data_IF_112504647735
#
_entry.id   IF_112504647735
#
_cell.length_a   1.000
_cell.length_b   1.000
_cell.length_c   1.000
_cell.angle_alpha   90.00
_cell.angle_beta   90.00
_cell.angle_gamma   90.00
#
_symmetry.space_group_name_H-M   'P 1'
#
loop_
_entity.id
_entity.type
_entity.pdbx_description
1 polymer ?
#
# COMPACT_ATOMS: atom_id res chain seq x y z
N UNK A 1 7.95 8.03 22.93
CA UNK A 1 6.58 7.64 23.14
C UNK A 1 6.15 7.32 21.11
N UNK A 2 5.40 6.32 21.46
CA UNK A 2 4.86 6.02 20.02
C UNK A 2 3.45 6.15 20.04
N UNK A 3 2.83 6.75 18.70
CA UNK A 3 1.35 7.05 18.37
C UNK A 3 0.70 6.77 17.31
N UNK A 4 -0.42 5.99 17.11
CA UNK A 4 -0.87 5.63 16.41
C UNK A 4 -2.44 6.66 15.63
N UNK A 5 -2.65 6.94 14.07
CA UNK A 5 -3.76 7.56 13.87
C UNK A 5 -3.71 6.92 12.34
N UNK A 6 -5.18 6.50 11.81
CA UNK A 6 -5.78 6.26 10.38
C UNK A 6 -6.73 6.93 9.90
N UNK A 7 -6.94 7.27 8.72
CA UNK A 7 -7.84 8.36 8.56
C UNK A 7 -8.72 7.93 7.02
N UNK A 8 -9.57 7.78 6.50
CA UNK A 8 -10.21 7.47 5.32
C UNK A 8 -9.47 8.02 3.97
N UNK A 9 -9.03 7.75 2.97
CA UNK A 9 -8.77 8.40 1.84
C UNK A 9 -9.13 7.96 0.68
N UNK A 10 -10.13 7.57 0.56
CA UNK A 10 -11.55 6.71 -0.40
C UNK A 10 -11.12 7.59 -2.02
N UNK A 11 -11.11 9.15 -1.56
CA UNK A 11 -11.15 9.90 -2.63
C UNK A 11 -9.56 10.01 -3.56
N UNK A 12 -8.51 9.69 -2.45
CA UNK A 12 -7.27 9.72 -3.07
C UNK A 12 -6.51 8.57 -4.06
N UNK A 13 -7.58 7.57 -3.95
CA UNK A 13 -6.81 6.22 -4.65
C UNK A 13 -7.87 5.57 -4.58
N UNK A 14 -7.84 4.62 -6.21
CA UNK A 14 -9.34 3.79 -6.83
C UNK A 14 -8.48 2.75 -7.05
N UNK A 15 -9.29 1.37 -7.19
CA UNK A 15 -8.79 0.12 -8.15
C UNK A 15 -9.36 0.38 -9.65
N UNK A 16 -8.09 0.53 -10.13
CA UNK A 16 -8.23 -0.43 -11.82
C UNK A 16 -8.71 -1.58 -11.82
N UNK A 17 -8.58 -2.27 -11.47
CA UNK A 17 -9.28 -3.80 -11.85
C UNK A 17 -10.11 -4.19 -11.00
N UNK A 18 -11.31 -5.40 -11.39
CA UNK A 18 -12.55 -5.74 -10.73
C UNK A 18 -11.83 -6.66 -9.83
N UNK A 19 -12.39 -6.72 -8.64
CA UNK A 19 -13.79 -6.42 -8.40
C UNK A 19 -13.73 -5.25 -7.53
N UNK A 20 -12.71 -4.36 -7.66
CA UNK A 20 -12.69 -2.97 -7.16
C UNK A 20 -12.84 -2.88 -5.60
N UNK A 21 -11.54 -3.49 -4.88
CA UNK A 21 -11.13 -3.26 -3.60
C UNK A 21 -9.76 -2.60 -3.19
N UNK A 22 -10.07 -1.90 -2.37
CA UNK A 22 -8.80 -1.04 -2.10
C UNK A 22 -9.01 -0.81 -0.37
N UNK A 23 -7.91 -0.96 0.03
CA UNK A 23 -7.64 -0.68 1.47
C UNK A 23 -7.73 0.76 1.32
N UNK A 24 -8.66 1.98 2.08
CA UNK A 24 -9.27 3.46 1.43
C UNK A 24 -7.84 4.26 2.63
N UNK A 25 -7.38 3.54 3.39
CA UNK A 25 -6.80 4.03 5.06
C UNK A 25 -5.40 4.71 4.37
N UNK A 26 -5.24 5.84 4.98
CA UNK A 26 -3.77 6.32 5.24
C UNK A 26 -3.14 6.19 7.17
N UNK A 27 -2.42 5.47 6.98
CA UNK A 27 -1.93 5.06 8.35
C UNK A 27 -0.15 5.90 8.84
N UNK A 28 -0.58 6.03 10.07
CA UNK A 28 0.84 7.41 10.39
C UNK A 28 0.85 6.53 12.38
N UNK A 29 2.10 6.13 12.26
CA UNK A 29 2.98 5.87 13.20
C UNK A 29 3.83 6.92 13.82
N UNK A 30 3.69 7.86 14.37
CA UNK A 30 4.19 8.45 15.01
C UNK A 30 5.16 8.71 16.06
N UNK A 31 6.70 8.59 16.18
CA UNK A 31 7.76 8.16 17.05
C UNK A 31 8.10 9.29 17.83
N UNK A 32 8.12 9.65 18.81
CA UNK A 32 8.54 11.06 19.73
C UNK A 32 9.54 10.10 20.15
N UNK A 33 11.28 11.02 20.11
CA UNK A 33 12.29 10.45 21.12
C UNK A 33 12.41 10.76 22.52
N UNK A 34 12.62 10.38 23.48
CA UNK A 34 13.12 10.79 24.50
C UNK A 34 13.94 12.13 24.95
N UNK A 35 15.16 11.48 23.90
CA UNK A 35 16.22 12.73 23.93
C UNK A 35 16.08 14.03 23.34
N UNK A 36 16.28 15.05 23.94
CA UNK A 36 16.04 16.73 23.81
C UNK A 36 16.88 16.79 22.36
N UNK A 37 16.35 17.36 21.43
CA UNK A 37 17.07 17.68 19.95
C UNK A 37 17.09 16.51 19.17
N UNK A 38 16.50 15.03 19.56
CA UNK A 38 16.19 14.13 18.66
C UNK A 38 15.10 14.58 17.77
N UNK A 39 15.30 14.67 16.10
CA UNK A 39 14.17 14.73 15.12
C UNK A 39 12.91 13.55 15.78
N UNK A 40 11.69 13.70 15.58
CA UNK A 40 10.55 12.69 15.87
C UNK A 40 10.62 12.24 14.34
N UNK A 41 10.09 10.95 14.37
CA UNK A 41 10.04 10.32 12.87
C UNK A 41 8.63 9.86 12.76
N UNK A 42 8.21 9.99 11.93
CA UNK A 42 6.79 9.53 10.75
C UNK A 42 7.28 8.17 10.21
N UNK A 43 5.88 7.35 10.58
CA UNK A 43 6.21 6.04 9.59
C UNK A 43 4.58 6.13 8.72
N UNK A 44 4.80 6.38 7.69
CA UNK A 44 3.84 6.57 6.89
C UNK A 44 3.35 4.78 6.21
N UNK A 45 2.19 4.39 5.71
CA UNK A 45 1.69 3.33 5.15
C UNK A 45 0.43 3.49 4.11
N UNK A 46 0.45 3.54 2.96
CA UNK A 46 -1.01 3.67 2.03
C UNK A 46 -0.89 2.72 0.80
N UNK A 47 -1.74 2.35 0.43
CA UNK A 47 -1.97 1.02 -0.49
C UNK A 47 -1.92 2.50 -2.04
N UNK A 48 -1.02 2.91 -2.61
CA UNK A 48 -0.99 3.30 -3.70
C UNK A 48 -0.33 3.04 -4.56
N UNK A 49 -0.06 2.81 -6.18
CA UNK A 49 1.06 2.43 -6.62
C UNK A 49 2.01 3.60 -6.70
N UNK A 50 3.14 3.97 -6.71
CA UNK A 50 4.02 4.97 -7.12
C UNK A 50 4.38 4.94 -8.77
N UNK A 51 3.25 5.42 -9.15
CA UNK A 51 3.49 4.68 -11.11
C UNK A 51 3.22 6.63 -11.45
N UNK A 52 2.05 7.25 -10.26
CA UNK A 52 1.93 9.06 -11.01
C UNK A 52 3.02 9.72 -11.92
N UNK A 53 4.02 9.41 -11.75
CA UNK A 53 4.57 9.92 -13.02
C UNK A 53 4.85 9.65 -14.53
N UNK A 54 4.05 8.49 -14.61
CA UNK A 54 3.86 7.93 -15.96
C UNK A 54 5.13 6.89 -16.39
N UNK A 55 4.81 6.25 -17.45
CA UNK A 55 5.84 5.04 -18.10
C UNK A 55 6.82 6.39 -18.86
N UNK A 56 6.14 7.98 -19.16
CA UNK A 56 6.71 8.73 -20.61
C UNK A 56 8.06 9.25 -19.73
N UNK A 57 8.56 9.38 -18.55
CA UNK A 57 8.99 9.72 -17.88
C UNK A 57 10.32 9.53 -17.47
N UNK A 58 11.22 9.79 -18.35
CA UNK A 58 13.11 9.67 -18.70
C UNK A 58 14.00 9.54 -17.12
N UNK A 59 13.32 9.95 -16.04
CA UNK A 59 14.44 10.67 -15.39
C UNK A 59 14.01 9.42 -13.88
N UNK A 60 14.80 9.01 -13.00
CA UNK A 60 14.71 8.64 -12.01
C UNK A 60 14.25 9.37 -10.50
N UNK A 61 13.26 8.98 -10.05
CA UNK A 61 11.59 9.10 -9.76
C UNK A 61 11.79 8.31 -8.92
N UNK A 62 11.06 8.94 -7.24
CA UNK A 62 10.74 8.43 -6.32
C UNK A 62 9.13 8.69 -5.94
N UNK A 63 8.34 9.06 -6.86
CA UNK A 63 7.40 9.30 -7.36
C UNK A 63 6.83 10.03 -6.35
N UNK A 64 5.68 10.51 -6.15
CA UNK A 64 4.50 11.11 -4.97
C UNK A 64 5.56 11.05 -3.76
N UNK A 65 6.05 10.07 -3.36
CA UNK A 65 6.37 9.69 -1.89
C UNK A 65 7.68 10.52 -1.42
N UNK A 66 8.65 10.79 -2.65
CA UNK A 66 9.66 12.11 -2.20
C UNK A 66 8.64 13.30 -1.65
N UNK A 67 8.00 13.72 -2.90
CA UNK A 67 7.05 14.76 -2.52
C UNK A 67 6.22 15.03 -1.28
N UNK A 68 6.16 14.09 -0.51
CA UNK A 68 5.28 13.88 0.97
C UNK A 68 6.42 13.41 2.19
N UNK A 69 7.83 13.44 1.67
CA UNK A 69 8.99 13.50 2.25
C UNK A 69 9.81 14.88 2.56
N UNK A 70 9.59 15.73 1.34
CA UNK A 70 9.74 17.43 1.56
C UNK A 70 8.82 17.98 2.59
N UNK A 71 7.33 17.45 2.00
CA UNK A 71 6.53 18.45 3.32
C UNK A 71 6.90 17.83 4.70
N UNK A 72 6.71 16.96 5.10
CA UNK A 72 7.22 16.15 6.33
C UNK A 72 8.44 16.58 6.82
N UNK A 73 9.85 16.37 6.35
CA UNK A 73 10.85 16.95 6.52
C UNK A 73 10.95 18.70 6.80
N UNK A 74 10.54 19.29 5.94
CA UNK A 74 10.45 21.15 6.58
C UNK A 74 9.33 21.32 7.97
N UNK A 75 8.23 20.12 8.29
CA UNK A 75 7.67 19.97 9.94
C UNK A 75 8.75 19.67 10.39
N UNK A 76 9.85 19.11 10.28
CA UNK A 76 10.71 18.71 11.26
C UNK A 76 10.75 17.58 11.85
N UNK A 77 10.09 17.05 10.94
CA UNK A 77 10.17 14.98 11.06
C UNK A 77 11.08 14.00 10.01
N UNK A 78 11.66 13.29 10.81
CA UNK A 78 12.07 12.11 9.68
C UNK A 78 10.83 11.35 9.21
N UNK A 79 11.22 10.85 7.76
CA UNK A 79 9.80 10.15 7.04
C UNK A 79 10.40 9.11 6.93
N UNK A 80 9.46 7.55 6.98
CA UNK A 80 9.70 6.82 6.53
C UNK A 80 8.14 6.65 5.58
N UNK A 81 8.11 5.65 4.19
CA UNK A 81 6.85 5.13 3.99
C UNK A 81 7.44 3.67 3.71
N UNK A 82 6.21 2.93 3.60
CA UNK A 82 6.42 1.70 3.91
C UNK A 82 5.16 1.49 3.06
N UNK A 83 5.21 0.59 1.65
CA UNK A 83 4.36 0.71 0.96
C UNK A 83 2.88 -0.23 1.42
N UNK A 84 1.98 0.35 1.68
CA UNK A 84 0.82 -0.35 2.02
C UNK A 84 0.37 -1.45 1.07
N UNK A 85 -0.93 -2.20 1.36
CA UNK A 85 -1.84 -3.22 0.55
C UNK A 85 -1.90 -2.19 -1.14
N UNK A 86 -0.89 -2.50 -1.89
CA UNK A 86 -0.75 -1.98 -3.52
C UNK A 86 -1.68 -2.36 -4.02
N UNK A 87 -2.05 -3.68 -4.21
CA UNK A 87 -3.09 -4.52 -5.50
C UNK A 87 -3.28 -4.09 -6.56
N UNK A 88 -3.76 -3.51 -7.24
CA UNK A 88 -3.97 -2.93 -8.41
C UNK A 88 -4.32 -1.51 -8.26
N UNK A 89 -4.53 -1.16 -7.27
CA UNK A 89 -4.23 0.40 -6.20
C UNK A 89 -4.02 1.70 -7.20
N UNK A 90 -4.16 2.77 -7.69
CA UNK A 90 -3.34 3.51 -8.49
C UNK A 90 -4.02 5.41 -7.55
N UNK A 91 -3.11 6.56 -7.97
CA UNK A 91 -3.43 7.71 -7.40
C UNK A 91 -4.80 8.10 -8.07
N UNK A 92 -5.88 8.83 -7.36
CA UNK A 92 -6.68 9.61 -7.24
C UNK A 92 -6.19 11.11 -6.50
N UNK A 93 -6.48 11.96 -6.64
CA UNK A 93 -7.35 13.03 -6.35
C UNK A 93 -7.54 14.27 -7.86
N UNK A 94 -7.85 13.54 -8.81
CA UNK A 94 -7.09 13.70 -10.04
C UNK A 94 -5.97 14.30 -9.42
N UNK A 95 -4.76 13.24 -9.03
CA UNK A 95 -3.63 14.00 -8.54
C UNK A 95 -3.33 15.51 -7.47
N UNK A 96 -4.33 15.78 -7.09
CA UNK A 96 -4.68 17.20 -5.99
C UNK A 96 -5.19 18.11 -6.50
N UNK A 97 -6.67 18.18 -7.61
CA UNK A 97 -7.02 18.54 -8.46
C UNK A 97 -7.28 19.97 -8.39
N UNK A 98 -6.75 21.18 -8.10
CA UNK A 98 -6.24 22.54 -8.31
C UNK A 98 -6.80 23.39 -9.38
N UNK A 99 -7.63 22.59 -10.68
CA UNK A 99 -8.17 22.83 -11.80
C UNK A 99 -6.78 23.12 -13.28
N UNK A 100 -5.66 22.86 -12.72
CA UNK A 100 -4.67 23.37 -13.18
C UNK A 100 -4.24 22.26 -14.49
N UNK A 101 -3.91 22.49 -16.00
CA UNK A 101 -3.46 21.67 -17.00
C UNK A 101 -1.97 21.01 -16.56
N UNK A 102 -1.61 20.26 -16.33
CA UNK A 102 -0.22 19.55 -15.38
C UNK A 102 0.11 18.92 -16.50
N UNK A 103 1.38 17.89 -16.59
CA UNK A 103 1.85 16.90 -16.93
C UNK A 103 2.19 15.51 -15.74
N UNK A 104 2.34 14.17 -16.43
CA UNK A 104 2.21 13.36 -15.32
C UNK A 104 3.65 13.88 -14.05
N UNK A 105 4.02 14.34 -14.13
CA UNK A 105 5.33 14.72 -13.09
C UNK A 105 4.84 15.73 -12.51
N UNK A 106 4.43 16.72 -12.49
CA UNK A 106 3.62 17.99 -12.14
C UNK A 106 2.44 17.49 -11.41
N UNK A 107 1.37 16.16 -11.92
CA UNK A 107 0.57 15.83 -11.12
C UNK A 107 1.41 14.96 -9.65
N UNK A 108 2.31 14.16 -10.11
CA UNK A 108 3.15 13.38 -9.59
C UNK A 108 3.27 14.45 -8.07
N UNK A 109 3.82 15.57 -8.50
CA UNK A 109 4.76 16.29 -7.32
C UNK A 109 3.56 17.10 -6.57
N UNK A 110 2.64 17.19 -7.33
CA UNK A 110 1.10 17.76 -6.37
C UNK A 110 0.53 16.75 -5.35
N UNK A 111 0.28 15.90 -5.96
CA UNK A 111 -0.18 14.80 -5.49
C UNK A 111 0.52 14.17 -3.65
N UNK A 112 1.97 14.43 -3.85
CA UNK A 112 3.08 13.88 -2.98
C UNK A 112 2.69 14.94 -1.84
N UNK A 113 2.80 16.32 -2.30
CA UNK A 113 3.06 17.59 -1.16
C UNK A 113 1.16 16.87 -0.61
N UNK A 114 0.28 17.00 -1.30
CA UNK A 114 -0.94 16.91 -0.68
C UNK A 114 -1.15 15.92 0.59
N UNK A 115 -0.49 14.53 -0.13
CA UNK A 115 -0.45 13.66 0.82
C UNK A 115 0.43 13.70 2.24
N UNK A 116 1.79 14.73 1.51
CA UNK A 116 2.44 15.06 2.54
C UNK A 116 1.74 15.79 4.08
N UNK A 117 0.78 16.80 3.45
CA UNK A 117 -0.03 17.66 4.49
C UNK A 117 -0.90 17.15 5.33
N UNK A 118 -1.79 15.87 4.41
CA UNK A 118 -2.72 15.21 5.01
C UNK A 118 -1.86 14.41 6.25
N UNK A 119 -1.01 13.58 5.93
CA UNK A 119 -0.15 13.07 6.65
C UNK A 119 0.09 13.55 7.89
N UNK A 120 0.88 14.60 7.96
CA UNK A 120 0.94 15.76 9.72
C UNK A 120 -0.57 16.01 9.75
N UNK A 121 -1.41 16.18 9.19
CA UNK A 121 -2.72 16.96 9.48
C UNK A 121 -3.71 16.31 10.74
N UNK A 122 -3.44 14.36 10.25
CA UNK A 122 -4.57 13.84 10.54
C UNK A 122 -4.96 14.20 11.77
N UNK A 123 -4.13 14.54 12.77
CA UNK A 123 -5.03 15.16 14.25
C UNK A 123 -5.20 16.58 14.57
N UNK A 124 -4.82 17.26 13.36
CA UNK A 124 -5.09 18.86 13.36
C UNK A 124 -6.50 19.36 13.36
N UNK A 125 -6.77 20.02 13.60
CA UNK A 125 -8.11 21.00 13.20
C UNK A 125 -8.40 22.23 11.92
N UNK A 126 -9.00 22.03 11.25
CA UNK A 126 -8.86 22.60 10.21
C UNK A 126 -8.13 24.27 9.91
N UNK A 127 -8.24 24.61 11.30
CA UNK A 127 -7.69 26.15 11.46
C UNK A 127 -6.01 25.69 11.77
N UNK A 128 -5.46 24.48 12.32
CA UNK A 128 -3.78 24.58 12.52
C UNK A 128 -3.71 23.52 11.10
N UNK A 129 -4.84 23.33 10.09
CA UNK A 129 -3.96 22.96 8.76
C UNK A 129 -3.80 23.98 8.00
N UNK A 130 -4.40 25.78 8.22
CA UNK A 130 -4.35 26.75 7.68
C UNK A 130 -2.64 26.79 8.20
N UNK A 131 -2.09 27.00 9.34
CA UNK A 131 -1.21 27.42 10.07
C UNK A 131 -0.12 25.90 9.53
N UNK A 132 -0.30 24.98 8.90
CA UNK A 132 0.37 24.07 8.61
C UNK A 132 1.10 24.28 7.00
N UNK A 133 -0.02 24.78 6.45
CA UNK A 133 0.23 25.01 4.98
C UNK A 133 1.38 26.01 4.82
N UNK A 134 0.97 26.86 5.80
CA UNK A 134 1.72 28.42 5.59
C UNK A 134 3.49 27.89 5.92
N UNK A 135 3.25 27.34 6.94
CA UNK A 135 4.58 26.91 7.79
C UNK A 135 5.55 25.84 7.15
N UNK A 136 4.99 25.30 6.03
CA UNK A 136 5.83 24.30 5.71
C UNK A 136 5.63 24.76 4.27
N UNK A 137 5.46 26.48 3.77
CA UNK A 137 5.72 27.02 2.69
C UNK A 137 4.22 26.99 1.49
N UNK A 138 3.36 27.11 1.67
CA UNK A 138 2.22 26.67 0.90
C UNK A 138 2.31 25.85 -0.44
N UNK A 139 3.04 24.64 -0.51
CA UNK A 139 3.59 24.22 -1.21
C UNK A 139 2.71 23.70 -2.71
N UNK A 140 0.85 24.16 -2.71
CA UNK A 140 0.07 23.74 -3.17
C UNK A 140 -0.75 25.06 -3.77
N UNK A 141 0.24 26.29 -2.94
CA UNK A 141 -0.21 27.56 -3.49
C UNK A 141 -2.00 27.92 -3.43
N UNK A 142 -1.93 27.38 -1.78
CA UNK A 142 -3.75 27.88 -1.65
C UNK A 142 -4.22 28.66 -1.66
N UNK A 143 -2.71 30.08 -0.87
CA UNK A 143 -3.07 31.37 -0.83
C UNK A 143 -3.13 32.19 -1.72
N UNK A 144 -2.37 31.56 -3.05
CA UNK A 144 -2.47 32.51 -4.59
C UNK A 144 -3.66 31.80 -5.35
N UNK A 145 -4.46 30.29 -5.65
CA UNK A 145 -5.29 29.96 -6.38
C UNK A 145 -6.59 29.61 -5.15
N UNK A 146 -6.41 30.17 -4.25
CA UNK A 146 -7.62 29.25 -2.87
C UNK A 146 -8.99 30.11 -3.40
N UNK A 147 -8.75 30.97 -4.20
CA UNK A 147 -10.11 31.80 -4.69
C UNK A 147 -11.08 30.93 -5.89
N UNK A 148 -10.13 30.30 -6.78
CA UNK A 148 -10.57 29.48 -7.98
C UNK A 148 -11.40 29.28 -7.64
N UNK A 149 -12.26 28.93 -8.59
CA UNK A 149 -13.91 28.30 -8.98
C UNK A 149 -13.26 26.70 -8.67
N UNK A 150 -12.17 26.41 -9.67
CA UNK A 150 -11.95 25.00 -10.12
C UNK A 150 -10.74 24.67 -9.13
N UNK A 151 -10.35 25.46 -8.48
CA UNK A 151 -8.87 25.52 -6.96
C UNK A 151 -9.88 24.59 -5.84
N UNK A 152 -9.14 23.22 -5.58
CA UNK A 152 -10.01 22.76 -4.27
C UNK A 152 -9.13 22.63 -2.84
N UNK A 153 -9.31 23.29 -2.01
CA UNK A 153 -8.47 23.67 -0.83
C UNK A 153 -8.24 22.00 -0.21
N UNK A 154 -7.14 21.58 0.23
CA UNK A 154 -7.12 20.47 0.47
C UNK A 154 -7.63 19.66 2.08
N UNK A 155 -7.57 20.97 2.85
CA UNK A 155 -8.31 21.33 4.00
C UNK A 155 -9.75 21.74 4.22
N UNK A 156 -10.10 22.09 3.37
CA UNK A 156 -11.99 22.25 3.32
C UNK A 156 -12.34 21.29 3.67
N UNK A 157 -13.28 21.62 4.85
CA UNK A 157 -14.25 20.69 5.96
C UNK A 157 -13.04 19.61 6.76
N UNK A 158 -11.95 19.91 7.03
CA UNK A 158 -11.45 18.79 7.19
C UNK A 158 -12.20 18.53 8.43
N UNK A 159 -12.00 16.90 8.68
CA UNK A 159 -12.22 16.61 10.12
C UNK A 159 -11.12 15.73 10.98
N UNK A 160 -10.10 15.98 12.10
CA UNK A 160 -9.47 15.20 12.46
C UNK A 160 -9.99 13.86 12.93
N UNK A 161 -8.91 13.15 12.79
CA UNK A 161 -9.07 11.45 13.83
C UNK A 161 -8.04 11.93 15.13
N UNK A 162 -8.88 10.81 15.91
CA UNK A 162 -8.47 10.07 17.09
C UNK A 162 -7.22 9.89 16.85
N UNK A 163 -6.11 9.99 18.03
CA UNK A 163 -4.82 9.67 18.47
C UNK A 163 -4.75 8.65 19.23
N UNK A 164 -4.05 6.94 19.12
CA UNK A 164 -4.14 6.66 20.09
C UNK A 164 -2.78 6.66 20.40
N UNK A 165 -1.87 6.34 21.66
CA UNK A 165 -0.63 6.18 22.04
C UNK A 165 -0.61 4.61 22.09
N UNK A 166 0.64 4.04 21.60
CA UNK A 166 0.54 3.02 21.26
C UNK A 166 1.65 2.14 22.43
N UNK A 167 1.14 1.27 22.71
CA UNK A 167 1.70 0.23 23.98
C UNK A 167 3.31 0.00 23.33
N UNK A 168 4.39 0.21 24.60
CA UNK A 168 5.55 -0.17 24.32
C UNK A 168 6.29 -1.26 23.76
N UNK A 169 5.40 -2.02 22.92
CA UNK A 169 5.26 -3.61 22.85
C UNK A 169 5.33 -3.74 21.34
N UNK A 170 6.62 -4.66 21.06
CA UNK A 170 6.57 -4.84 19.09
C UNK A 170 7.25 -6.16 19.21
N UNK A 171 6.21 -7.17 18.04
CA UNK A 171 6.85 -8.74 18.24
C UNK A 171 7.26 -8.47 16.55
N UNK A 172 7.67 -9.16 16.26
CA UNK A 172 8.09 -9.52 14.96
C UNK A 172 8.13 -10.75 14.60
N UNK A 173 7.59 -11.62 13.93
CA UNK A 173 7.92 -13.25 13.32
C UNK A 173 8.08 -13.37 11.68
N UNK A 174 9.20 -13.78 11.23
CA UNK A 174 9.18 -14.29 10.17
C UNK A 174 9.09 -15.75 9.77
N UNK A 175 8.44 -16.41 8.30
CA UNK A 175 8.92 -17.34 8.14
C UNK A 175 9.42 -17.28 6.80
N UNK A 176 10.34 -17.75 6.70
CA UNK A 176 11.23 -18.36 5.03
C UNK A 176 10.66 -19.91 4.60
N UNK A 177 10.30 -19.76 3.70
CA UNK A 177 9.92 -21.59 2.87
C UNK A 177 10.07 -21.36 1.09
N UNK A 178 10.09 -22.49 0.94
CA UNK A 178 9.93 -22.66 -0.87
C UNK A 178 8.38 -22.40 -1.01
N UNK A 179 8.05 -21.79 -1.80
CA UNK A 179 6.96 -21.48 -2.74
C UNK A 179 6.98 -22.39 -4.10
N UNK A 180 5.86 -23.43 -4.48
CA UNK A 180 5.72 -24.16 -5.44
C UNK A 180 5.77 -22.96 -6.42
N UNK A 181 6.22 -22.12 -7.81
CA UNK A 181 5.32 -21.66 -9.01
C UNK A 181 4.89 -22.92 -9.92
N UNK A 182 3.55 -22.53 -10.37
CA UNK A 182 2.91 -23.44 -11.26
C UNK A 182 2.76 -22.68 -12.54
N UNK A 183 3.43 -21.36 -12.29
CA UNK A 183 2.85 -20.49 -13.40
C UNK A 183 4.27 -20.83 -14.07
N UNK A 184 3.64 -21.20 -15.64
CA UNK A 184 4.67 -21.50 -16.99
C UNK A 184 5.53 -20.50 -16.98
N UNK A 185 4.64 -19.18 -17.43
CA UNK A 185 5.63 -17.53 -17.80
C UNK A 185 6.59 -17.65 -16.44
N UNK A 186 6.48 -17.43 -15.29
CA UNK A 186 7.36 -17.20 -14.18
C UNK A 186 8.54 -18.34 -14.50
N UNK A 187 8.19 -20.23 -14.61
CA UNK A 187 9.14 -20.95 -14.57
C UNK A 187 10.06 -20.97 -15.96
N UNK A 188 9.46 -20.10 -17.10
CA UNK A 188 10.13 -20.06 -18.36
C UNK A 188 11.19 -18.84 -18.31
N UNK A 189 10.64 -17.72 -17.37
CA UNK A 189 11.42 -16.75 -17.17
C UNK A 189 12.55 -16.88 -15.88
N UNK A 190 12.02 -17.75 -15.35
CA UNK A 190 13.55 -18.34 -14.55
C UNK A 190 14.57 -19.73 -14.66
N UNK A 191 14.00 -20.40 -15.64
CA UNK A 191 15.26 -20.83 -17.15
C UNK A 191 15.82 -20.22 -17.64
N UNK A 192 15.75 -19.19 -18.12
CA UNK A 192 15.84 -18.23 -18.96
C UNK A 192 17.03 -17.25 -17.92
N UNK A 193 16.96 -17.24 -16.66
CA UNK A 193 17.53 -16.30 -16.10
C UNK A 193 16.92 -14.79 -16.74
N UNK A 194 15.75 -14.76 -17.17
CA UNK A 194 15.30 -13.36 -17.46
C UNK A 194 15.34 -12.92 -16.09
N UNK A 195 14.73 -12.71 -15.12
CA UNK A 195 14.62 -12.44 -13.79
C UNK A 195 15.47 -12.87 -12.75
N UNK A 196 15.88 -12.13 -11.79
CA UNK A 196 16.80 -12.70 -10.71
C UNK A 196 16.52 -13.15 -9.61
N UNK A 197 15.33 -13.90 -10.01
CA UNK A 197 14.65 -14.56 -9.20
C UNK A 197 15.15 -16.12 -8.79
N UNK A 198 15.35 -16.44 -7.76
CA UNK A 198 16.13 -17.66 -7.06
C UNK A 198 15.16 -18.78 -6.83
N UNK A 199 15.29 -19.19 -8.53
CA UNK A 199 14.01 -20.54 -8.68
C UNK A 199 15.32 -22.61 -8.12
N UNK A 200 14.23 -22.42 -8.01
CA UNK A 200 14.95 -24.14 -7.26
C UNK A 200 14.29 -25.31 -8.18
N UNK A 201 14.88 -25.92 -9.02
CA UNK A 201 14.10 -27.46 -9.42
C UNK A 201 14.34 -28.67 -8.75
N UNK A 202 13.20 -28.97 -8.21
CA UNK A 202 13.08 -30.61 -7.79
C UNK A 202 12.58 -31.59 -8.82
N UNK A 203 14.17 -32.18 -9.53
CA UNK A 203 13.84 -33.42 -10.32
C UNK A 203 13.11 -34.43 -10.25
N UNK A 204 12.75 -34.67 -8.64
CA UNK A 204 12.03 -35.87 -8.22
C UNK A 204 10.28 -35.66 -8.31
N UNK A 205 10.26 -34.54 -8.03
CA UNK A 205 8.28 -33.96 -8.44
C UNK A 205 8.19 -33.15 -9.79
N UNK A 206 9.81 -32.70 -10.20
CA UNK A 206 9.77 -32.44 -11.38
C UNK A 206 8.75 -30.90 -11.70
N UNK A 207 9.06 -30.07 -10.31
CA UNK A 207 8.56 -29.14 -10.40
C UNK A 207 9.24 -27.87 -9.77
N UNK A 208 8.90 -26.40 -9.94
CA UNK A 208 10.09 -25.30 -9.74
C UNK A 208 9.14 -24.60 -8.41
N UNK A 209 10.40 -23.88 -7.15
CA UNK A 209 9.88 -23.28 -6.36
C UNK A 209 10.45 -22.16 -6.48
N UNK A 210 10.33 -20.92 -5.45
CA UNK A 210 11.34 -19.91 -5.65
C UNK A 210 11.47 -20.16 -3.58
N UNK A 211 12.46 -19.49 -3.36
CA UNK A 211 12.44 -18.87 -1.91
C UNK A 211 12.39 -17.61 -1.73
N UNK A 212 11.51 -17.77 -0.78
CA UNK A 212 10.36 -16.36 -0.12
C UNK A 212 10.10 -16.60 1.65
N UNK A 213 10.15 -14.75 2.35
CA UNK A 213 9.61 -14.86 3.53
C UNK A 213 8.48 -13.83 3.23
N UNK A 214 7.74 -14.11 4.16
CA UNK A 214 6.66 -13.62 5.01
C UNK A 214 6.77 -13.01 6.41
N UNK A 215 6.51 -12.02 6.75
CA UNK A 215 6.24 -11.16 8.38
C UNK A 215 5.33 -11.20 8.49
N UNK A 216 5.46 -11.16 10.08
CA UNK A 216 4.14 -10.43 11.05
C UNK A 216 4.97 -9.68 11.99
N UNK A 217 4.24 -8.11 11.79
CA UNK A 217 5.06 -7.41 12.82
C UNK A 217 3.30 -7.17 13.57
N UNK A 218 3.58 -6.55 15.06
CA UNK A 218 2.93 -6.00 16.07
C UNK A 218 3.38 -4.74 16.98
N UNK A 219 2.49 -3.37 16.70
CA UNK A 219 2.96 -2.48 17.30
C UNK A 219 1.90 -2.52 18.66
N UNK A 220 2.29 -2.54 19.80
CA UNK A 220 1.00 -2.77 20.47
C UNK A 220 0.09 -3.58 20.75
N UNK A 221 -1.26 -3.19 20.89
CA UNK A 221 -2.30 -3.75 20.57
C UNK A 221 -2.59 -2.97 19.60
N UNK A 222 -2.46 -2.23 18.72
CA UNK A 222 -3.20 -0.85 17.89
C UNK A 222 -3.13 -1.53 16.64
N UNK A 223 -1.52 -2.07 16.18
CA UNK A 223 -1.49 -2.28 14.67
C UNK A 223 -1.08 -3.77 14.50
N UNK A 224 -1.44 -4.18 13.97
CA UNK A 224 -0.67 -5.45 13.06
C UNK A 224 -0.56 -5.37 11.66
N UNK A 225 0.73 -6.24 11.25
CA UNK A 225 0.99 -5.82 9.79
C UNK A 225 1.24 -7.05 9.08
N UNK A 226 0.92 -7.48 7.57
CA UNK A 226 1.39 -8.46 7.26
C UNK A 226 2.47 -7.77 6.32
N UNK A 227 3.94 -8.33 6.56
CA UNK A 227 4.78 -8.21 6.01
C UNK A 227 4.99 -9.04 4.40
N UNK A 228 4.66 -8.74 3.31
CA UNK A 228 3.78 -9.39 1.98
C UNK A 228 5.37 -9.28 1.16
N UNK A 229 5.23 -10.71 0.74
CA UNK A 229 6.93 -10.57 -0.45
C UNK A 229 6.01 -10.52 -1.86
N UNK A 230 5.33 -9.75 -1.85
CA UNK A 230 4.55 -9.35 -3.27
C UNK A 230 3.17 -8.12 -3.25
N UNK A 231 2.78 -7.93 -4.29
CA UNK A 231 1.36 -6.99 -4.47
C UNK A 231 -0.37 -7.75 -4.10
N UNK A 232 -0.48 -7.97 -2.57
CA UNK A 232 -1.99 -8.85 -2.75
C UNK A 232 -3.08 -7.78 -3.10
N UNK A 233 -3.97 -8.71 -3.71
CA UNK A 233 -5.17 -7.97 -4.07
C UNK A 233 -5.98 -7.52 -2.91
N UNK A 234 -6.29 -6.45 -2.56
CA UNK A 234 -7.27 -6.12 -1.16
C UNK A 234 -8.40 -6.84 -0.95
N UNK A 235 -9.06 -7.56 -1.59
CA UNK A 235 -10.12 -8.47 -0.98
C UNK A 235 -9.45 -9.52 -0.14
N UNK A 236 -8.10 -9.88 0.14
CA UNK A 236 -7.58 -10.57 0.73
C UNK A 236 -7.66 -10.02 2.61
N UNK A 237 -7.19 -8.61 2.49
CA UNK A 237 -6.97 -7.75 3.30
C UNK A 237 -8.51 -7.41 3.76
N UNK A 238 -9.92 -6.78 3.09
CA UNK A 238 -10.96 -6.19 3.14
C UNK A 238 -12.00 -7.01 2.79
N UNK A 239 -11.70 -8.33 2.35
CA UNK A 239 -12.53 -9.28 1.89
C UNK A 239 -13.54 -8.32 0.37
N UNK A 240 -14.70 -9.01 0.56
CA UNK A 240 -15.64 -8.73 -0.54
C UNK A 240 -15.98 -9.95 -1.96
N UNK A 241 -16.46 -9.44 -3.27
CA UNK A 241 -16.45 -10.67 -3.81
C UNK A 241 -15.54 -11.62 -4.68
N UNK A 242 -14.30 -11.20 -4.49
CA UNK A 242 -13.01 -11.27 -5.22
C UNK A 242 -12.89 -13.00 -3.80
N UNK A 243 -13.21 -12.62 -2.74
CA UNK A 243 -12.79 -14.10 -1.68
C UNK A 243 -13.92 -15.24 -2.23
N UNK A 244 -14.77 -15.08 -2.98
CA UNK A 244 -15.56 -16.08 -3.53
C UNK A 244 -14.97 -17.58 -3.94
N UNK A 245 -15.39 -18.55 -2.89
CA UNK A 245 -14.99 -19.83 -2.83
C UNK A 245 -13.24 -20.03 -2.21
N UNK A 246 -12.40 -18.84 -1.89
CA UNK A 246 -11.32 -19.20 -1.22
C UNK A 246 -11.66 -19.50 0.26
N UNK A 247 -10.59 -20.10 0.50
CA UNK A 247 -10.77 -21.13 2.14
C UNK A 247 -10.51 -20.28 3.28
N UNK A 248 -10.05 -19.00 3.19
CA UNK A 248 -9.97 -18.03 4.29
C UNK A 248 -10.76 -16.72 4.18
N UNK A 249 -11.32 -16.55 5.53
CA UNK A 249 -11.98 -15.31 5.44
C UNK A 249 -11.24 -13.87 5.47
N UNK A 250 -11.09 -12.58 4.81
CA UNK A 250 -10.22 -11.76 4.68
C UNK A 250 -9.78 -11.18 6.15
N UNK A 251 -8.52 -10.82 6.24
CA UNK A 251 -7.76 -10.48 7.19
C UNK A 251 -8.21 -9.92 8.38
N UNK A 252 -9.07 -8.43 7.87
CA UNK A 252 -9.72 -7.86 8.42
C UNK A 252 -11.30 -8.79 8.99
N UNK A 253 -11.97 -9.36 8.55
CA UNK A 253 -12.88 -10.58 8.73
C UNK A 253 -11.90 -11.27 10.24
N UNK A 254 -10.81 -11.94 10.26
CA UNK A 254 -10.13 -12.54 11.19
C UNK A 254 -9.69 -11.65 12.35
N UNK A 255 -9.38 -10.77 12.17
CA UNK A 255 -8.28 -9.97 13.38
C UNK A 255 -8.53 -8.31 13.10
N UNK A 256 -9.60 -8.05 12.54
CA UNK A 256 -10.19 -6.62 13.23
C UNK A 256 -9.80 -5.33 11.90
N UNK A 257 -9.74 -4.38 12.06
CA UNK A 257 -9.63 -3.34 11.18
C UNK A 257 -8.28 -2.83 11.45
N UNK A 258 -7.90 -3.33 12.27
CA UNK A 258 -6.54 -2.68 12.74
C UNK A 258 -5.14 -3.23 12.14
N UNK A 259 -5.30 -4.25 11.24
CA UNK A 259 -4.58 -5.40 10.44
C UNK A 259 -4.20 -4.77 9.04
N UNK A 260 -3.02 -4.75 8.71
CA UNK A 260 -2.54 -4.04 7.34
C UNK A 260 -1.46 -4.79 6.41
N UNK A 261 -1.58 -4.72 5.29
CA UNK A 261 -0.85 -5.28 4.83
C UNK A 261 0.38 -4.48 4.28
N UNK A 262 1.98 -4.80 4.33
CA UNK A 262 2.25 -3.88 3.89
C UNK A 262 3.45 -4.58 2.87
N UNK A 263 2.74 -4.53 1.35
CA UNK A 263 3.25 -5.15 0.40
C UNK A 263 4.87 -4.80 -0.19
N UNK A 264 5.55 -5.71 -0.58
CA UNK A 264 6.62 -5.64 -1.33
C UNK A 264 8.07 -5.37 -0.44
N UNK A 265 7.88 -6.36 0.65
CA UNK A 265 8.84 -6.31 1.98
C UNK A 265 10.16 -7.37 1.61
N UNK A 266 10.72 -7.45 1.16
CA UNK A 266 11.90 -8.43 1.65
C UNK A 266 11.73 -9.30 0.29
N UNK A 267 10.86 -9.15 -0.69
CA UNK A 267 10.68 -10.23 -1.65
C UNK A 267 9.85 -9.56 -2.85
N UNK A 268 9.67 -9.70 -4.13
CA UNK A 268 8.85 -9.61 -5.02
C UNK A 268 8.14 -10.53 -5.80
N UNK A 269 7.41 -11.37 -4.96
CA UNK A 269 6.70 -12.64 -5.65
C UNK A 269 5.68 -12.39 -6.96
N UNK A 270 5.30 -10.61 -7.33
CA UNK A 270 4.11 -10.62 -8.11
C UNK A 270 3.23 -10.56 -7.69
N UNK A 271 2.14 -10.56 -8.16
CA UNK A 271 0.71 -10.16 -7.53
C UNK A 271 0.43 -11.63 -6.39
N UNK A 272 -0.51 -11.77 -5.65
CA UNK A 272 -0.83 -12.52 -4.43
C UNK A 272 -2.76 -12.31 -4.86
N UNK A 273 -3.49 -13.54 -5.50
CA UNK A 273 -5.10 -13.26 -5.51
C UNK A 273 -5.42 -14.27 -4.17
N UNK A 274 -6.58 -14.45 -4.07
CA UNK A 274 -7.34 -15.20 -4.04
C UNK A 274 -7.22 -16.92 -4.56
N UNK A 275 -7.22 -18.03 -4.33
CA UNK A 275 -6.69 -19.33 -5.30
C UNK A 275 -7.96 -18.91 -6.43
N UNK A 276 -9.27 -18.74 -6.13
CA UNK A 276 -10.18 -19.16 -7.57
C UNK A 276 -10.04 -17.64 -8.16
N UNK A 277 -9.25 -16.70 -8.25
CA UNK A 277 -8.95 -15.74 -9.36
C UNK A 277 -7.56 -15.64 -9.83
N UNK A 278 -6.72 -16.98 -9.87
CA UNK A 278 -5.87 -17.42 -10.46
C UNK A 278 -6.17 -17.75 -11.88
N UNK A 279 -5.51 -16.84 -12.58
CA UNK A 279 -5.71 -16.67 -14.40
C UNK A 279 -4.34 -17.29 -14.61
N UNK A 280 -4.50 -18.00 -15.76
CA UNK A 280 -2.67 -18.14 -16.72
C UNK A 280 -2.97 -17.55 -18.16
N UNK A 281 -3.80 -16.54 -17.95
CA UNK A 281 -4.34 -15.68 -19.52
C UNK A 281 -4.95 -14.24 -18.62
N UNK A 282 -4.69 -13.11 -18.68
CA UNK A 282 -4.98 -12.11 -17.75
C UNK A 282 -6.40 -11.62 -18.20
N UNK A 283 -7.59 -12.14 -18.09
CA UNK A 283 -9.33 -11.48 -17.94
C UNK A 283 -10.14 -12.13 -16.74
N UNK A 284 -10.45 -11.96 -16.14
CA UNK A 284 -11.50 -12.00 -15.50
C UNK A 284 -13.07 -11.18 -15.42
N UNK A 285 -13.76 -12.16 -15.36
CA UNK A 285 -15.30 -12.27 -15.36
C UNK A 285 -16.02 -10.83 -14.25
N UNK A 286 -15.84 -9.79 -15.19
CA UNK A 286 -16.77 -8.77 -14.05
C UNK A 286 -18.24 -8.58 -14.29
N UNK A 287 -18.87 -8.86 -12.37
CA UNK A 287 -20.23 -9.25 -12.40
C UNK A 287 -20.71 -7.92 -12.35
N UNK A 288 -20.41 -6.81 -12.78
CA UNK A 288 -21.02 -5.49 -12.68
C UNK A 288 -21.67 -5.00 -13.76
N UNK A 289 -20.64 -5.19 -14.95
CA UNK A 289 -20.89 -5.24 -16.39
C UNK A 289 -21.28 -6.21 -16.86
N UNK A 290 -21.05 -7.73 -16.67
CA UNK A 290 -21.45 -8.96 -17.26
C UNK A 290 -20.73 -8.52 -18.28
N UNK A 291 -19.14 -8.44 -18.14
CA UNK A 291 -18.13 -8.72 -19.35
C UNK A 291 -16.53 -9.64 -18.76
N UNK A 292 -15.81 -10.07 -19.39
CA UNK A 292 -14.53 -10.18 -19.32
C UNK A 292 -13.26 -8.66 -19.80
N UNK A 293 -12.88 -8.67 -18.75
CA UNK A 293 -11.94 -7.63 -18.29
C UNK A 293 -10.64 -8.05 -18.56
N UNK A 294 -9.72 -7.23 -19.28
CA UNK A 294 -8.33 -7.49 -19.55
C UNK A 294 -7.09 -7.09 -19.15
N UNK A 295 -7.82 -6.35 -18.50
CA UNK A 295 -7.06 -5.46 -17.10
C UNK A 295 -6.86 -6.04 -15.88
N UNK A 296 -6.77 -7.45 -16.14
CA UNK A 296 -6.83 -8.19 -14.86
C UNK A 296 -4.88 -8.82 -15.28
N UNK A 297 -4.39 -8.16 -15.81
CA UNK A 297 -3.10 -8.44 -16.65
C UNK A 297 -1.95 -9.02 -15.00
N UNK A 298 -1.89 -8.10 -14.00
CA UNK A 298 -1.89 -8.40 -13.02
C UNK A 298 -1.42 -9.74 -12.71
N UNK A 299 -2.76 -11.10 -12.41
CA UNK A 299 -2.49 -12.31 -11.88
C UNK A 299 -1.97 -13.22 -12.72
N UNK A 300 -1.34 -12.86 -14.01
CA UNK A 300 -0.75 -13.67 -14.80
C UNK A 300 0.82 -13.73 -13.85
N UNK A 301 1.26 -12.40 -13.54
CA UNK A 301 2.49 -12.04 -12.64
C UNK A 301 2.51 -13.19 -11.45
N UNK A 302 1.46 -13.89 -10.47
CA UNK A 302 1.04 -14.77 -10.08
C UNK A 302 1.81 -16.03 -9.92
N UNK A 303 2.86 -16.47 -9.19
CA UNK A 303 3.69 -17.26 -8.52
C UNK A 303 2.40 -18.59 -9.03
N UNK A 304 1.55 -19.08 -8.83
CA UNK A 304 0.68 -20.28 -8.92
C UNK A 304 -1.04 -20.51 -8.17
N UNK A 305 -1.33 -21.21 -8.51
CA UNK A 305 -2.94 -21.32 -8.37
C UNK A 305 -2.80 -21.41 -6.72
N UNK A 306 -2.03 -21.85 -6.02
CA UNK A 306 -2.04 -22.10 -4.50
C UNK A 306 -1.14 -20.70 -3.62
N UNK A 307 -0.93 -19.54 -4.31
CA UNK A 307 0.53 -18.88 -3.63
C UNK A 307 -0.87 -18.28 -2.67
N UNK A 308 -1.86 -17.72 -2.89
CA UNK A 308 -2.71 -17.18 -1.95
C UNK A 308 -2.92 -17.67 -0.94
N UNK A 309 -3.43 -18.74 -0.81
CA UNK A 309 -3.72 -19.72 0.35
C UNK A 309 -2.37 -20.19 0.81
N UNK A 310 -1.32 -20.34 0.30
CA UNK A 310 -0.15 -20.88 0.82
C UNK A 310 0.47 -19.37 1.96
N UNK A 311 0.29 -18.68 0.88
CA UNK A 311 1.02 -17.41 2.13
C UNK A 311 0.16 -16.89 3.25
N UNK A 312 -1.55 -17.23 2.98
CA UNK A 312 -2.46 -16.60 4.28
C UNK A 312 -2.40 -17.70 5.11
N UNK A 313 -2.37 -18.55 5.11
CA UNK A 313 -2.67 -19.92 5.72
C UNK A 313 -0.97 -19.80 6.55
N UNK A 314 0.02 -19.63 5.94
CA UNK A 314 1.73 -18.85 6.51
C UNK A 314 1.42 -17.86 7.77
N UNK A 315 0.44 -16.54 7.29
CA UNK A 315 0.46 -15.31 7.94
C UNK A 315 -0.52 -15.56 9.17
N UNK A 316 -1.43 -16.93 9.31
CA UNK A 316 -2.03 -17.33 10.13
C UNK A 316 -1.52 -17.88 11.25
N UNK A 317 -0.58 -18.76 10.43
CA UNK A 317 0.35 -19.62 11.42
C UNK A 317 1.41 -18.90 12.23
N UNK A 318 1.75 -17.87 11.49
CA UNK A 318 2.49 -16.90 12.13
C UNK A 318 1.78 -16.04 13.70
N UNK A 319 0.39 -15.50 13.34
CA UNK A 319 -0.08 -14.73 14.23
C UNK A 319 -0.76 -15.77 14.79
N UNK A 320 -0.82 -16.66 15.21
CA UNK A 320 -1.33 -17.54 16.26
C UNK A 320 -0.14 -17.98 16.84
N UNK A 321 0.90 -18.14 16.60
CA UNK A 321 2.08 -18.37 17.59
C UNK A 321 2.55 -17.46 18.34
N UNK A 322 2.12 -15.89 18.38
CA UNK A 322 2.47 -15.10 19.58
C UNK A 322 1.38 -14.69 19.97
N UNK A 323 -0.12 -15.40 19.79
CA UNK A 323 -1.69 -15.08 20.81
C UNK A 323 -1.22 -16.20 21.57
#
# INVERSE_FOLDING_TARGET
>A
TLSYAKKDLSEYIFDRTPPYAMDPYLYKLQFTPDAQGATPTIITTFGCHPESTSYDFKSISADFIYYMEEVINTAGFNFVFIQGNVSTTTSSRHNSNDGLDLDSYEAAVRYGYELGYITLALTLTESQCVALNNTCGDLLGVNVYGNNADYTIWYKNWVPVAQKTVAPLLNIRMDQFLLKSDNNVSNAMGKVSLANNFFVYDKSTRSYYTVTELGYVEFGNELQMLLSPGEFMSELLIGGPGLLGFQYDSLRDMYGDDIIICDLVNDALGYVAADPNYVMLGMQYNAENDSFVTDTWAILISMGKRTGSTLIGRFIALTDSVR
#
